data_IF_108132018676
#
_entry.id   IF_108132018676
#
_cell.length_a   1.000
_cell.length_b   1.000
_cell.length_c   1.000
_cell.angle_alpha   90.00
_cell.angle_beta   90.00
_cell.angle_gamma   90.00
#
_symmetry.space_group_name_H-M   'P 1'
#
loop_
_entity.id
_entity.type
_entity.pdbx_description
1 polymer ?
#
# COMPACT_ATOMS: atom_id res chain seq x y z
N UNK A 1 7.16 14.88 6.87
CA UNK A 1 8.97 15.55 7.72
C UNK A 1 9.31 14.12 8.65
N UNK A 2 8.47 13.78 9.41
CA UNK A 2 9.07 12.55 10.25
C UNK A 2 8.61 11.49 9.49
N UNK A 3 7.61 11.37 9.04
CA UNK A 3 6.80 9.91 7.70
C UNK A 3 7.85 10.03 6.87
N UNK A 4 8.40 10.85 6.35
CA UNK A 4 9.32 10.25 4.93
C UNK A 4 10.43 10.02 5.34
N UNK A 5 11.10 10.57 6.69
CA UNK A 5 12.35 9.46 7.31
C UNK A 5 11.94 8.23 7.97
N UNK A 6 10.48 7.71 8.05
CA UNK A 6 9.74 6.33 8.76
C UNK A 6 10.09 5.56 7.40
N UNK A 7 9.80 6.02 6.19
CA UNK A 7 9.48 5.09 5.22
C UNK A 7 11.43 4.19 4.76
N UNK A 8 11.81 6.08 5.25
CA UNK A 8 13.30 5.38 4.57
C UNK A 8 14.42 4.26 5.39
N UNK A 9 13.26 3.84 6.25
CA UNK A 9 13.62 2.88 7.23
C UNK A 9 13.35 1.09 7.38
N UNK A 10 12.30 1.51 6.01
CA UNK A 10 11.19 0.26 5.94
C UNK A 10 12.56 -0.80 4.24
N UNK A 11 12.69 -2.01 4.45
CA UNK A 11 13.51 -2.48 3.68
C UNK A 11 12.43 -3.98 3.20
N UNK A 12 12.39 -3.92 2.07
CA UNK A 12 11.33 -4.49 0.81
C UNK A 12 12.59 -5.34 1.07
N UNK A 13 12.54 -6.90 1.37
CA UNK A 13 13.10 -7.76 1.35
C UNK A 13 12.68 -8.84 0.65
N UNK A 14 10.93 -9.44 -0.18
CA UNK A 14 11.01 -9.85 -1.16
C UNK A 14 9.97 -9.87 -1.82
N UNK A 15 9.55 -9.93 -3.24
CA UNK A 15 8.20 -9.47 -3.91
C UNK A 15 7.99 -11.09 -3.84
N UNK A 16 6.33 -11.15 -3.08
CA UNK A 16 5.67 -12.14 -2.89
C UNK A 16 4.72 -12.70 -4.58
N UNK A 17 4.37 -11.36 -5.08
CA UNK A 17 3.03 -11.53 -6.07
C UNK A 17 3.72 -10.16 -7.06
N UNK A 18 3.71 -10.22 -8.50
CA UNK A 18 3.06 -9.38 -9.04
C UNK A 18 1.74 -9.35 -9.82
N UNK A 19 1.14 -8.82 -9.81
CA UNK A 19 0.10 -8.64 -10.45
C UNK A 19 -0.18 -7.38 -11.28
N UNK A 20 -1.69 -7.45 -11.89
CA UNK A 20 -1.98 -6.72 -13.00
C UNK A 20 -1.82 -5.44 -12.37
N UNK A 21 -2.72 -4.99 -11.17
CA UNK A 21 -2.69 -3.38 -10.75
C UNK A 21 -1.78 -2.99 -9.68
N UNK A 22 -0.88 -4.13 -8.79
CA UNK A 22 -0.18 -4.17 -7.95
C UNK A 22 0.89 -5.38 -7.52
N UNK A 23 2.19 -4.70 -7.33
CA UNK A 23 3.52 -5.60 -6.44
C UNK A 23 2.55 -5.84 -5.22
N UNK A 24 3.06 -7.11 -4.48
CA UNK A 24 3.30 -7.15 -3.42
C UNK A 24 4.14 -7.82 -2.63
N UNK A 25 5.04 -7.48 -1.52
CA UNK A 25 6.35 -7.58 -1.23
C UNK A 25 5.83 -7.93 0.14
N UNK A 26 6.78 -8.40 1.31
CA UNK A 26 7.12 -8.62 2.23
C UNK A 26 8.33 -7.33 2.69
N UNK A 27 8.10 -6.53 3.86
CA UNK A 27 8.50 -5.55 3.87
C UNK A 27 8.73 -5.87 5.86
N UNK A 28 10.28 -5.24 6.06
CA UNK A 28 10.29 -4.86 7.38
C UNK A 28 10.42 -3.90 7.79
N UNK A 29 9.62 -2.85 8.93
CA UNK A 29 9.79 -1.89 9.14
C UNK A 29 9.56 -1.78 10.90
N UNK A 30 9.89 -0.94 11.57
CA UNK A 30 10.35 -0.60 13.39
C UNK A 30 10.03 -2.40 13.90
N UNK A 31 11.14 -3.23 13.22
CA UNK A 31 10.68 -4.90 13.59
C UNK A 31 9.60 -5.43 13.31
N UNK A 32 8.73 -5.01 12.81
CA UNK A 32 7.49 -5.61 12.18
C UNK A 32 7.54 -6.00 11.22
N UNK A 33 7.29 -7.47 11.14
CA UNK A 33 7.04 -8.12 9.84
C UNK A 33 5.77 -7.66 9.08
N UNK A 34 5.90 -7.24 7.69
CA UNK A 34 4.58 -6.03 7.19
C UNK A 34 4.76 -6.86 6.01
N UNK A 35 3.48 -6.63 5.00
CA UNK A 35 3.16 -6.75 3.53
C UNK A 35 3.10 -5.25 3.46
N UNK A 36 3.89 -5.10 2.02
CA UNK A 36 3.63 -3.85 1.26
C UNK A 36 2.81 -4.15 0.22
N UNK A 37 1.63 -3.70 -0.14
CA UNK A 37 1.30 -3.26 -1.86
C UNK A 37 1.41 -1.72 -2.50
N UNK A 38 1.78 -2.14 -3.51
CA UNK A 38 2.73 -0.65 -4.27
C UNK A 38 1.75 -0.88 -5.89
N UNK A 39 0.80 0.26 -6.26
CA UNK A 39 0.65 0.48 -7.26
C UNK A 39 1.17 0.62 -8.36
N UNK A 40 1.50 0.03 -9.21
CA UNK A 40 2.99 0.83 -10.58
C UNK A 40 1.99 1.52 -11.69
N UNK A 41 2.76 2.28 -12.30
CA UNK A 41 1.96 3.37 -13.23
C UNK A 41 1.38 2.18 -14.01
N UNK A 42 0.20 3.20 -15.24
CA UNK A 42 0.03 2.26 -16.17
C UNK A 42 0.20 3.04 -17.68
N UNK A 43 1.38 2.74 -18.06
CA UNK A 43 2.04 3.47 -19.62
C UNK A 43 0.44 4.16 -20.63
N UNK A 44 -0.60 2.85 -20.55
CA UNK A 44 -1.13 3.19 -21.62
C UNK A 44 -2.58 4.56 -21.32
N UNK A 45 -2.43 5.18 -19.70
CA UNK A 45 -3.22 6.11 -19.57
C UNK A 45 -2.42 7.16 -19.40
N UNK A 46 -3.18 8.11 -19.69
CA UNK A 46 -2.50 9.88 -19.14
C UNK A 46 -2.48 9.50 -17.46
N UNK A 47 -0.93 10.73 -17.23
CA UNK A 47 -0.05 10.51 -16.20
C UNK A 47 -1.44 10.94 -14.75
N UNK A 48 -1.75 11.90 -15.15
CA UNK A 48 -2.38 12.69 -14.40
C UNK A 48 -4.11 11.52 -14.04
N UNK A 49 -4.24 11.05 -15.03
CA UNK A 49 -5.93 10.18 -14.80
C UNK A 49 -5.35 8.99 -13.78
N UNK A 50 -3.92 8.24 -14.15
CA UNK A 50 -3.27 7.28 -13.51
C UNK A 50 -3.34 7.78 -12.06
N UNK A 51 -2.11 8.93 -11.96
CA UNK A 51 -1.93 9.21 -10.35
C UNK A 51 -3.42 8.98 -9.68
N UNK A 52 -3.96 9.96 -10.20
CA UNK A 52 -5.25 10.40 -9.64
C UNK A 52 -6.13 8.96 -8.96
N UNK A 53 -6.55 8.10 -10.39
CA UNK A 53 -6.98 6.78 -10.12
C UNK A 53 -6.36 5.60 -8.90
N UNK A 54 -4.65 5.51 -9.29
CA UNK A 54 -4.52 5.27 -8.21
C UNK A 54 -4.12 5.48 -6.43
N UNK A 55 -4.32 7.09 -5.86
CA UNK A 55 -4.42 7.74 -5.23
C UNK A 55 -5.93 7.30 -4.74
N UNK A 56 -7.03 7.31 -5.35
CA UNK A 56 -8.30 7.44 -4.90
C UNK A 56 -8.33 5.95 -4.63
N UNK A 57 -7.82 4.70 -5.27
CA UNK A 57 -8.30 3.62 -4.94
C UNK A 57 -7.49 2.79 -3.47
N UNK A 58 -6.20 3.71 -3.22
CA UNK A 58 -5.38 3.31 -1.90
C UNK A 58 -5.76 3.92 -1.03
N UNK A 59 -6.66 5.20 -0.85
CA UNK A 59 -7.41 5.61 -0.16
C UNK A 59 -8.37 5.19 0.05
N UNK A 60 -9.10 4.37 -1.02
CA UNK A 60 -10.52 4.25 -0.28
C UNK A 60 -10.12 2.38 0.11
N UNK A 61 -9.53 1.67 -0.44
CA UNK A 61 -9.42 0.33 -0.23
C UNK A 61 -8.84 0.22 1.65
N UNK A 62 -7.79 1.24 1.55
CA UNK A 62 -7.62 1.20 3.47
C UNK A 62 -8.77 1.85 3.83
N UNK A 63 -9.48 3.16 3.85
CA UNK A 63 -10.80 3.10 3.95
C UNK A 63 -11.84 1.51 4.49
N UNK A 64 -11.78 1.24 3.65
CA UNK A 64 -12.79 -0.07 3.63
C UNK A 64 -12.49 -1.04 4.29
N UNK A 65 -10.83 -1.32 4.37
CA UNK A 65 -9.90 -2.56 5.25
C UNK A 65 -10.57 -1.93 6.81
N UNK A 66 -9.74 -0.65 7.07
CA UNK A 66 -10.12 -0.13 8.78
C UNK A 66 -11.68 0.15 9.35
N UNK A 67 -12.51 0.13 8.26
CA UNK A 67 -13.87 -0.02 8.65
C UNK A 67 -14.33 -1.47 9.07
N UNK A 68 -13.69 -2.49 8.01
CA UNK A 68 -14.45 -3.56 8.34
C UNK A 68 -13.84 -4.43 9.35
N UNK A 69 -12.64 -3.60 9.70
CA UNK A 69 -11.91 -4.39 11.02
C UNK A 69 -12.38 -4.06 12.26
N UNK A 70 -13.09 -2.64 12.28
CA UNK A 70 -13.63 -2.41 13.61
C UNK A 70 -14.96 -2.71 13.64
N UNK A 71 -15.80 -3.72 12.52
CA UNK A 71 -16.48 -4.21 12.37
C UNK A 71 -16.47 -5.53 13.05
N UNK A 72 -15.06 -6.13 13.37
CA UNK A 72 -14.93 -7.65 13.40
C UNK A 72 -14.90 -8.37 12.32
N UNK A 73 -14.86 -7.98 11.41
CA UNK A 73 -14.88 -8.58 9.57
C UNK A 73 -13.09 -9.21 9.89
N UNK A 74 -13.08 -10.85 9.98
CA UNK A 74 -11.25 -10.73 9.58
C UNK A 74 -10.67 -10.48 8.15
N UNK A 75 -10.09 -9.29 8.68
CA UNK A 75 -9.28 -8.51 7.45
C UNK A 75 -8.02 -8.12 7.53
N UNK A 76 -6.78 -7.92 7.04
CA UNK A 76 -5.43 -7.24 7.00
C UNK A 76 -5.46 -5.79 7.95
N UNK A 77 -4.34 -5.54 8.73
CA UNK A 77 -4.61 -4.23 9.16
C UNK A 77 -3.88 -3.07 8.54
N UNK A 78 -4.25 -2.30 8.46
CA UNK A 78 -3.39 -1.02 7.61
C UNK A 78 -2.74 -0.60 8.53
N UNK A 79 -1.67 -0.29 8.58
CA UNK A 79 -0.33 -0.03 9.63
C UNK A 79 -0.26 1.54 8.71
N UNK A 80 -0.07 1.65 8.01
CA UNK A 80 0.21 3.03 6.96
C UNK A 80 -0.04 2.84 5.65
N UNK A 81 -0.39 4.40 5.17
CA UNK A 81 -0.50 4.88 3.67
C UNK A 81 0.78 5.66 3.06
N UNK A 82 0.98 5.48 1.97
CA UNK A 82 1.36 6.55 1.50
C UNK A 82 0.52 7.16 0.72
N UNK A 83 0.98 8.59 0.20
CA UNK A 83 0.10 9.05 -1.20
C UNK A 83 1.36 9.34 -2.19
#
# INVERSE_FOLDING_TARGET
MEEDRALSLAEEVEVIRIGAEAVVSKLEWNGLKLVSKHRVPKAYRMHELDRWARDRRNVHEAKVITLLRRFGVPCPAVIMIDR
#
